data_IF_501558612746
#
_entry.id   IF_501558612746
#
_cell.length_a   1.000
_cell.length_b   1.000
_cell.length_c   1.000
_cell.angle_alpha   90.00
_cell.angle_beta   90.00
_cell.angle_gamma   90.00
#
_symmetry.space_group_name_H-M   'P 1'
#
loop_
_entity.id
_entity.type
_entity.pdbx_description
1 polymer ?
#
# COMPACT_ATOMS: atom_id res chain seq x y z
N UNK A 1 -9.91 -5.52 -17.58
CA UNK A 1 -9.49 -4.51 -16.31
C UNK A 1 -9.81 -4.82 -15.49
N UNK A 2 -9.04 -4.91 -14.37
CA UNK A 2 -9.27 -4.62 -12.97
C UNK A 2 -9.01 -3.05 -12.79
N UNK A 3 -10.16 -2.97 -12.01
CA UNK A 3 -10.53 -1.23 -12.02
C UNK A 3 -8.93 -0.71 -11.10
N UNK A 4 -8.50 0.25 -10.95
CA UNK A 4 -7.51 0.90 -10.57
C UNK A 4 -7.97 1.44 -9.16
N UNK A 5 -7.40 1.22 -8.47
CA UNK A 5 -7.84 2.03 -6.85
C UNK A 5 -8.20 3.28 -6.98
N UNK A 6 -9.10 3.66 -7.90
CA UNK A 6 -9.61 4.93 -7.84
C UNK A 6 -10.21 5.31 -6.36
N UNK A 7 -9.13 6.13 -5.04
CA UNK A 7 -9.94 6.56 -4.15
C UNK A 7 -11.07 7.25 -4.19
N UNK A 8 -12.01 6.45 -3.80
CA UNK A 8 -13.16 7.61 -4.24
C UNK A 8 -14.07 8.46 -3.07
N UNK A 9 -12.88 8.56 -1.96
CA UNK A 9 -13.41 9.48 -0.81
C UNK A 9 -11.88 10.37 -0.59
N UNK A 10 -12.57 11.98 0.10
CA UNK A 10 -11.37 12.67 0.11
C UNK A 10 -10.65 12.45 1.08
N UNK A 11 -9.34 12.82 0.44
CA UNK A 11 -8.18 11.95 1.48
C UNK A 11 -7.55 13.02 2.16
N UNK A 12 -7.77 13.09 3.81
CA UNK A 12 -7.04 13.61 4.90
C UNK A 12 -5.86 13.92 4.93
N UNK A 13 -5.65 12.86 5.42
CA UNK A 13 -3.90 12.62 5.15
C UNK A 13 -3.54 10.95 5.27
N UNK A 14 -2.02 11.72 5.41
CA UNK A 14 -1.22 9.83 5.47
C UNK A 14 -0.19 10.34 6.61
N UNK A 15 0.12 8.72 7.40
CA UNK A 15 1.27 8.73 7.64
C UNK A 15 2.07 7.25 7.59
N UNK A 16 3.60 7.31 7.46
CA UNK A 16 4.27 6.36 7.30
C UNK A 16 3.94 5.31 8.70
N UNK A 17 3.92 4.20 8.71
CA UNK A 17 4.17 2.59 9.96
C UNK A 17 5.23 2.68 9.69
N UNK A 18 6.37 3.14 11.00
CA UNK A 18 7.75 2.48 10.56
C UNK A 18 7.44 0.94 11.46
N UNK A 19 8.47 0.03 11.14
CA UNK A 19 8.46 -1.39 12.30
C UNK A 19 9.65 -1.17 12.60
N UNK A 20 10.07 -1.38 13.80
CA UNK A 20 10.46 -2.03 14.93
C UNK A 20 11.30 -3.28 14.79
N UNK A 21 12.36 -3.50 15.41
CA UNK A 21 13.01 -4.67 15.71
C UNK A 21 12.08 -5.65 16.47
N UNK A 22 11.17 -4.93 17.30
CA UNK A 22 10.21 -6.10 17.79
C UNK A 22 8.72 -6.66 17.10
N UNK A 23 8.63 -6.02 15.84
CA UNK A 23 7.62 -6.42 14.94
C UNK A 23 7.58 -7.22 14.13
N UNK A 24 9.13 -7.75 14.09
CA UNK A 24 9.57 -9.00 12.69
C UNK A 24 8.39 -10.50 13.47
N UNK A 25 8.05 -10.56 14.43
CA UNK A 25 8.22 -11.61 14.56
C UNK A 25 6.40 -11.28 14.19
N UNK A 26 5.20 -10.27 13.82
CA UNK A 26 4.71 -9.82 14.00
C UNK A 26 3.94 -9.81 12.55
N UNK A 27 4.83 -8.67 12.01
CA UNK A 27 4.74 -8.61 10.39
C UNK A 27 5.43 -8.81 9.86
N UNK A 28 6.00 -10.29 9.69
CA UNK A 28 7.85 -10.46 8.83
C UNK A 28 7.53 -9.93 7.50
N UNK A 29 6.73 -10.44 6.98
CA UNK A 29 6.14 -10.63 5.23
C UNK A 29 6.45 -8.48 4.87
N UNK A 30 5.48 -7.62 5.68
CA UNK A 30 5.57 -5.68 5.53
C UNK A 30 7.31 -5.78 6.09
N UNK A 31 7.97 -6.23 6.91
CA UNK A 31 9.31 -5.87 7.36
C UNK A 31 9.91 -6.00 6.32
N UNK A 32 9.95 -7.01 5.50
CA UNK A 32 11.08 -7.48 4.79
C UNK A 32 10.69 -6.60 3.39
N UNK A 33 9.19 -6.56 2.92
CA UNK A 33 8.92 -5.68 1.69
C UNK A 33 9.70 -4.56 1.88
N UNK A 34 9.16 -3.80 3.38
CA UNK A 34 10.10 -2.49 3.31
C UNK A 34 11.22 -2.61 3.71
N UNK A 35 12.49 -3.49 3.25
CA UNK A 35 13.72 -3.20 3.95
C UNK A 35 14.12 -3.86 2.60
N UNK A 36 13.87 -4.55 1.88
CA UNK A 36 14.85 -5.22 0.47
C UNK A 36 13.84 -4.82 -0.88
N UNK A 37 12.63 -3.53 -0.99
CA UNK A 37 11.48 -3.65 -1.57
C UNK A 37 11.35 -1.63 -1.68
N UNK A 38 12.05 -1.35 -0.87
CA UNK A 38 11.64 0.30 -0.54
C UNK A 38 10.22 0.33 -0.46
N UNK A 39 9.50 -0.61 0.19
CA UNK A 39 8.17 -0.29 0.38
C UNK A 39 7.88 0.26 1.23
N UNK A 40 6.98 1.32 1.28
CA UNK A 40 6.36 2.12 2.76
C UNK A 40 4.95 1.34 3.04
N UNK A 41 4.64 1.49 4.48
CA UNK A 41 3.39 0.86 4.87
C UNK A 41 2.85 2.18 5.41
N UNK A 42 1.79 2.54 4.45
CA UNK A 42 0.88 3.70 5.10
C UNK A 42 -0.53 3.36 5.56
N UNK A 43 -0.53 4.79 6.72
CA UNK A 43 -2.18 4.42 7.21
C UNK A 43 -2.50 5.52 6.61
N UNK A 44 -3.75 5.77 6.15
CA UNK A 44 -4.50 6.38 5.58
C UNK A 44 -5.82 7.12 6.20
N UNK A 45 -5.81 8.42 6.17
CA UNK A 45 -6.83 9.14 6.83
C UNK A 45 -8.11 9.15 5.77
N UNK A 46 -8.90 8.69 6.04
CA UNK A 46 -9.88 9.20 4.85
C UNK A 46 -11.09 9.63 5.55
N UNK A 47 -11.68 11.01 4.50
CA UNK A 47 -12.83 11.32 4.75
C UNK A 47 -14.12 10.54 5.54
N UNK A 48 -14.58 11.02 6.66
CA UNK A 48 -16.22 10.38 6.83
C UNK A 48 -17.09 10.00 5.21
N UNK A 49 -17.54 9.07 5.41
CA UNK A 49 -18.28 9.07 3.77
C UNK A 49 -20.08 9.82 4.57
N UNK A 50 -20.42 9.61 5.55
CA UNK A 50 -21.51 9.87 6.75
C UNK A 50 -21.64 11.25 7.84
N UNK A 51 -22.27 11.41 8.82
CA UNK A 51 -21.75 12.31 9.65
C UNK A 51 -20.71 11.21 11.03
N UNK A 52 -19.89 10.19 10.36
CA UNK A 52 -19.71 9.39 10.87
C UNK A 52 -18.01 10.24 11.35
N UNK A 53 -17.08 9.27 12.19
CA UNK A 53 -16.09 9.08 12.60
C UNK A 53 -15.01 9.16 10.62
N UNK A 54 -13.84 9.76 10.60
CA UNK A 54 -12.81 9.73 9.98
C UNK A 54 -12.21 8.13 9.76
N UNK A 55 -11.93 7.84 8.89
CA UNK A 55 -11.92 5.72 8.92
C UNK A 55 -10.57 6.06 8.88
N UNK A 56 -9.84 4.86 9.61
CA UNK A 56 -8.49 4.79 9.18
C UNK A 56 -8.35 3.40 8.35
N UNK A 57 -7.39 3.63 6.98
CA UNK A 57 -7.36 2.35 6.50
C UNK A 57 -5.42 2.26 6.29
N UNK A 58 -4.98 0.95 6.11
CA UNK A 58 -3.48 0.40 5.92
C UNK A 58 -3.22 0.10 4.85
N UNK A 59 -2.19 0.54 4.07
CA UNK A 59 -1.66 0.21 2.49
C UNK A 59 -0.22 -0.28 2.25
N UNK A 60 0.24 -1.02 1.08
CA UNK A 60 1.67 -0.80 1.12
C UNK A 60 1.71 0.05 -0.37
N UNK A 61 3.02 0.96 -0.16
CA UNK A 61 3.17 1.78 -1.41
C UNK A 61 4.57 1.73 -1.31
N UNK A 62 5.01 2.14 -3.26
CA UNK A 62 6.21 2.47 -3.38
C UNK A 62 6.94 3.44 -2.88
N UNK A 63 7.97 3.61 -2.34
CA UNK A 63 8.25 4.97 -1.77
C UNK A 63 9.00 5.88 -2.21
N UNK A 64 9.09 5.71 -3.72
CA UNK A 64 9.35 6.94 -4.63
C UNK A 64 8.67 7.99 -4.66
N UNK A 65 7.37 8.16 -4.78
CA UNK A 65 6.80 9.20 -4.73
C UNK A 65 5.27 9.19 -3.90
N UNK A 66 5.11 10.20 -2.79
CA UNK A 66 4.51 10.07 -1.56
C UNK A 66 3.41 10.89 -2.06
N UNK A 67 2.83 11.65 -3.67
CA UNK A 67 1.77 12.51 -3.83
C UNK A 67 1.02 11.72 -4.80
N UNK A 68 0.95 10.25 -5.46
CA UNK A 68 0.30 10.11 -6.24
C UNK A 68 -0.53 8.53 -5.49
N UNK A 69 -1.98 8.73 -6.01
CA UNK A 69 -2.28 7.33 -5.53
C UNK A 69 -1.69 6.22 -6.54
N UNK A 70 -1.22 6.56 -7.56
CA UNK A 70 -0.52 5.85 -8.43
C UNK A 70 0.52 4.53 -7.75
N UNK A 71 0.75 5.28 -6.44
CA UNK A 71 2.31 4.68 -5.99
C UNK A 71 1.65 3.20 -5.13
N UNK A 72 0.06 3.19 -4.62
CA UNK A 72 -0.58 2.11 -3.54
C UNK A 72 -0.35 0.77 -4.56
N UNK A 73 -0.30 -0.31 -3.95
CA UNK A 73 0.13 -1.30 -4.49
C UNK A 73 -0.67 -2.63 -4.04
N UNK A 74 -1.49 -2.18 -2.97
CA UNK A 74 -2.12 -2.93 -2.18
C UNK A 74 -3.70 -2.16 -1.99
N UNK A 75 -4.74 -3.30 -2.04
CA UNK A 75 -5.53 -3.01 -1.79
C UNK A 75 -6.11 -1.80 -0.05
N UNK A 76 -7.03 -1.38 -0.12
CA UNK A 76 -6.93 -0.43 1.35
C UNK A 76 -7.65 -1.85 2.35
N UNK A 77 -6.65 -1.85 3.70
CA UNK A 77 -7.08 -2.86 4.71
C UNK A 77 -7.60 -2.12 5.89
N UNK A 78 -8.17 -2.54 6.71
CA UNK A 78 -8.86 -1.84 7.97
C UNK A 78 -7.65 -2.22 9.02
N UNK A 79 -7.02 -2.90 9.53
CA UNK A 79 -5.86 -3.43 10.22
C UNK A 79 -4.95 -4.30 9.54
N UNK A 80 -3.49 -4.28 10.19
CA UNK A 80 -2.40 -4.51 9.53
C UNK A 80 -1.87 -5.42 9.34
N UNK A 81 -2.67 -6.59 9.94
CA UNK A 81 -2.41 -7.96 9.84
C UNK A 81 -3.44 -8.46 8.57
N UNK A 82 -4.29 -7.77 8.15
CA UNK A 82 -5.22 -8.26 6.84
C UNK A 82 -4.26 -7.57 6.11
N UNK A 83 -3.67 -6.35 5.95
CA UNK A 83 -2.24 -6.12 4.53
C UNK A 83 -0.94 -7.15 4.92
N UNK A 84 -0.70 -7.52 5.71
CA UNK A 84 0.23 -8.59 6.20
C UNK A 84 0.17 -10.05 5.30
N UNK A 85 -1.25 -10.38 5.53
CA UNK A 85 -1.62 -11.76 4.94
C UNK A 85 -1.67 -11.36 4.08
N UNK A 86 -2.61 -10.50 3.22
CA UNK A 86 -2.90 -10.31 1.90
C UNK A 86 -1.26 -10.36 0.95
N UNK A 87 -0.30 -9.63 1.80
CA UNK A 87 0.97 -9.60 1.05
C UNK A 87 2.05 -10.92 1.47
N UNK A 88 1.65 -11.87 2.02
CA UNK A 88 1.95 -13.17 1.92
C UNK A 88 1.62 -13.58 1.31
N UNK A 89 0.40 -13.75 0.90
CA UNK A 89 -0.58 -14.78 -0.08
C UNK A 89 -0.76 -14.01 -1.50
N UNK A 90 -0.16 -13.00 -2.17
CA UNK A 90 0.49 -12.59 -3.16
C UNK A 90 1.95 -11.93 -3.06
N UNK A 91 2.72 -12.63 -2.49
CA UNK A 91 4.02 -11.80 -2.97
C UNK A 91 4.79 -11.79 -4.20
N UNK A 92 4.32 -12.82 -4.59
CA UNK A 92 5.08 -13.21 -6.09
C UNK A 92 4.57 -12.24 -7.32
N UNK A 93 3.03 -11.88 -7.11
CA UNK A 93 2.35 -11.00 -8.06
C UNK A 93 3.01 -9.67 -7.74
N UNK A 94 3.47 -9.24 -6.39
CA UNK A 94 3.17 -8.02 -6.18
C UNK A 94 4.84 -7.81 -6.27
N UNK A 95 5.88 -8.63 -6.28
CA UNK A 95 7.48 -8.27 -6.73
C UNK A 95 7.12 -8.31 -8.01
N UNK A 96 6.40 -8.93 -8.58
CA UNK A 96 6.92 -9.53 -10.44
C UNK A 96 6.23 -7.92 -10.99
N UNK A 97 5.20 -6.99 -10.42
CA UNK A 97 4.40 -6.29 -10.91
C UNK A 97 5.24 -4.78 -10.69
N UNK A 98 6.32 -4.80 -8.76
CA UNK A 98 7.40 -4.00 -9.03
C UNK A 98 8.45 -4.05 -9.65
N UNK A 99 8.54 -5.44 -10.45
CA UNK A 99 9.99 -5.84 -11.13
C UNK A 99 9.88 -5.15 -12.41
N UNK A 100 8.69 -5.56 -12.76
CA UNK A 100 8.40 -5.19 -14.29
C UNK A 100 7.22 -5.18 -14.92
N UNK A 101 6.83 -3.74 -14.24
CA UNK A 101 5.47 -3.39 -14.66
C UNK A 101 5.98 -2.20 -14.62
N UNK A 102 7.18 -1.78 -15.18
CA UNK A 102 7.18 -0.43 -15.49
C UNK A 102 7.41 -0.45 -17.36
N UNK A 103 7.67 -1.35 -17.79
CA UNK A 103 7.16 -1.16 -19.47
C UNK A 103 5.93 -1.42 -19.79
N UNK A 104 4.94 -1.68 -18.68
CA UNK A 104 3.34 -1.41 -19.11
C UNK A 104 2.81 -0.09 -19.22
N UNK A 105 3.67 0.65 -18.44
CA UNK A 105 3.45 2.49 -18.12
C UNK A 105 4.25 3.25 -18.89
N UNK A 106 5.16 2.87 -19.60
CA UNK A 106 6.13 3.20 -20.78
C UNK A 106 5.33 3.02 -21.56
N UNK A 107 5.08 2.04 -22.08
CA UNK A 107 4.60 1.15 -23.18
C UNK A 107 2.75 2.42 -23.80
N UNK A 108 2.44 2.72 -22.34
CA UNK A 108 1.10 3.64 -22.96
C UNK A 108 1.03 4.49 -22.94
N UNK A 109 2.36 5.31 -22.75
CA UNK A 109 2.93 6.83 -23.26
C UNK A 109 3.48 6.93 -24.26
N UNK A 110 3.51 5.87 -25.33
CA UNK A 110 3.90 6.09 -26.62
C UNK A 110 2.47 6.25 -27.46
#
# INVERSE_FOLDING_TARGET
MPDQPVFPQEFLGSREISFTNRQESIYPNLMRFSLDFKFKVLQLLLAPQDDGAPRKVVVMARGENLDASEAVITPAFSQLELLERYVADNQVDILHEYLFGVDELAARRG
#
